data_IF_637696031820
#
_entry.id   IF_637696031820
#
_cell.length_a   1.000
_cell.length_b   1.000
_cell.length_c   1.000
_cell.angle_alpha   90.00
_cell.angle_beta   90.00
_cell.angle_gamma   90.00
#
_symmetry.space_group_name_H-M   'P 1'
#
loop_
_entity.id
_entity.type
_entity.pdbx_description
1 polymer ?
#
# COMPACT_ATOMS: atom_id res chain seq x y z
N UNK A 1 43.90 -18.04 57.40
CA UNK A 1 42.96 -18.35 55.62
C UNK A 1 41.53 -17.98 56.05
N UNK A 2 40.79 -17.33 54.97
CA UNK A 2 39.80 -17.02 54.61
C UNK A 2 39.59 -16.57 53.10
N UNK A 3 38.77 -17.50 52.37
CA UNK A 3 38.93 -17.30 51.20
C UNK A 3 36.53 -16.62 50.73
N UNK A 4 37.16 -15.19 50.66
CA UNK A 4 36.36 -14.87 49.35
C UNK A 4 34.91 -15.31 48.85
N UNK A 5 33.92 -14.62 49.52
CA UNK A 5 32.13 -14.98 49.28
C UNK A 5 32.19 -14.63 47.69
N UNK A 6 31.59 -14.89 46.79
CA UNK A 6 31.05 -14.71 45.47
C UNK A 6 29.70 -15.08 45.27
N UNK A 7 29.05 -13.58 45.68
CA UNK A 7 27.94 -13.83 45.12
C UNK A 7 27.30 -13.38 43.50
N UNK A 8 26.78 -14.65 43.18
CA UNK A 8 26.60 -15.05 41.92
C UNK A 8 25.03 -14.26 41.59
N UNK A 9 24.71 -13.11 41.44
CA UNK A 9 23.34 -12.48 40.74
C UNK A 9 22.72 -13.24 39.69
N UNK A 10 21.99 -14.32 40.56
CA UNK A 10 20.84 -14.94 39.03
C UNK A 10 20.21 -13.67 38.40
N UNK A 11 20.60 -13.55 36.80
CA UNK A 11 19.50 -12.51 36.25
C UNK A 11 18.12 -13.20 36.19
N UNK A 12 17.15 -12.41 36.23
CA UNK A 12 15.72 -13.23 35.56
C UNK A 12 15.50 -13.69 34.34
N UNK A 13 15.32 -14.87 34.27
CA UNK A 13 15.02 -15.61 32.90
C UNK A 13 13.44 -14.64 32.39
N UNK A 14 13.47 -14.13 30.98
CA UNK A 14 12.25 -13.32 30.74
C UNK A 14 11.76 -14.42 30.20
N UNK A 15 10.52 -14.30 30.25
CA UNK A 15 9.67 -15.54 29.45
C UNK A 15 9.40 -14.70 28.45
N UNK A 16 10.15 -14.29 27.10
CA UNK A 16 9.51 -14.11 25.91
C UNK A 16 9.61 -15.72 25.02
N UNK A 17 8.48 -16.10 25.89
CA UNK A 17 8.41 -17.10 24.62
C UNK A 17 7.09 -16.09 23.28
N UNK A 18 8.34 -16.30 22.28
CA UNK A 18 7.40 -15.97 20.95
C UNK A 18 6.34 -16.66 20.64
N UNK A 19 5.37 -16.42 20.85
CA UNK A 19 4.06 -16.88 20.66
C UNK A 19 3.52 -16.51 19.09
N UNK A 20 4.39 -17.29 17.52
CA UNK A 20 4.25 -16.74 16.82
C UNK A 20 2.80 -17.30 17.05
N UNK A 21 1.63 -16.82 16.14
CA UNK A 21 0.09 -17.30 16.19
C UNK A 21 0.63 -18.52 14.97
N UNK A 22 0.36 -19.90 15.49
CA UNK A 22 0.47 -21.04 14.78
C UNK A 22 -0.88 -20.40 13.69
N UNK A 23 -1.02 -20.22 12.43
CA UNK A 23 -1.59 -20.16 11.43
C UNK A 23 -2.27 -21.92 11.46
N UNK A 24 -3.38 -21.89 11.88
CA UNK A 24 -3.64 -23.25 11.75
C UNK A 24 -4.41 -22.81 10.17
N UNK A 25 -3.88 -23.94 9.02
CA UNK A 25 -4.24 -23.84 7.81
C UNK A 25 -5.13 -24.84 7.96
N UNK A 26 -6.58 -24.60 7.98
CA UNK A 26 -7.28 -24.78 7.57
C UNK A 26 -7.61 -25.64 6.23
N UNK A 27 -6.61 -26.32 5.96
CA UNK A 27 -6.18 -27.35 4.71
C UNK A 27 -6.50 -28.61 5.14
N UNK A 28 -7.81 -28.65 3.72
CA UNK A 28 -8.32 -29.93 3.72
C UNK A 28 -6.48 -31.35 3.18
N UNK A 29 -6.77 -32.03 4.12
CA UNK A 29 -5.52 -32.78 3.84
C UNK A 29 -5.32 -33.53 2.45
N UNK A 30 -4.88 -32.73 1.53
CA UNK A 30 -4.97 -33.42 0.11
C UNK A 30 -3.65 -34.63 0.14
N UNK A 31 -4.45 -35.57 -0.52
CA UNK A 31 -2.83 -36.67 -0.14
C UNK A 31 -2.21 -36.62 -1.08
N UNK A 32 -0.95 -36.59 -0.54
CA UNK A 32 0.78 -36.35 -0.93
C UNK A 32 1.44 -37.64 -1.11
N UNK A 33 2.48 -37.37 -2.09
CA UNK A 33 3.39 -38.50 -1.88
C UNK A 33 4.25 -38.68 -1.15
N UNK A 34 5.35 -39.34 -1.27
CA UNK A 34 6.76 -39.59 -0.19
C UNK A 34 7.44 -38.36 -0.28
N UNK A 35 7.24 -37.57 -1.86
CA UNK A 35 8.32 -36.56 -2.08
C UNK A 35 7.48 -35.31 -1.50
N UNK A 36 5.89 -35.05 -1.19
CA UNK A 36 4.87 -33.81 -0.71
C UNK A 36 4.61 -33.53 -2.03
N UNK A 37 4.35 -33.87 -3.09
CA UNK A 37 3.57 -33.64 -3.86
C UNK A 37 2.03 -34.14 -4.04
N UNK A 38 1.21 -33.38 -4.39
CA UNK A 38 -0.23 -33.44 -4.75
C UNK A 38 -0.33 -35.19 -5.64
N UNK A 39 -1.07 -36.17 -5.55
CA UNK A 39 -1.58 -37.44 -5.56
C UNK A 39 -2.74 -36.77 -6.67
N UNK A 40 -3.23 -35.94 -6.59
CA UNK A 40 -4.51 -35.12 -7.00
C UNK A 40 -4.26 -34.00 -7.45
N UNK A 41 -4.87 -33.55 -8.72
CA UNK A 41 -4.47 -32.54 -9.55
C UNK A 41 -5.48 -31.34 -8.62
N UNK A 42 -4.24 -30.40 -7.85
CA UNK A 42 -4.51 -29.22 -7.19
C UNK A 42 -5.23 -28.40 -7.68
N UNK A 43 -5.81 -27.26 -7.51
CA UNK A 43 -6.42 -26.06 -8.16
C UNK A 43 -5.43 -25.16 -8.72
N UNK A 44 -5.57 -24.54 -10.20
CA UNK A 44 -4.52 -23.61 -10.44
C UNK A 44 -5.06 -21.76 -9.77
N UNK A 45 -3.88 -21.51 -9.21
CA UNK A 45 -3.90 -20.11 -9.08
C UNK A 45 -4.62 -19.17 -10.50
N UNK A 46 -3.99 -19.85 -11.50
CA UNK A 46 -4.82 -18.87 -12.43
C UNK A 46 -6.21 -19.33 -13.12
N UNK A 47 -6.60 -20.78 -12.43
CA UNK A 47 -7.88 -21.27 -12.65
C UNK A 47 -8.90 -20.10 -12.02
N UNK A 48 -8.35 -19.95 -10.24
CA UNK A 48 -9.15 -19.84 -9.73
C UNK A 48 -9.16 -17.87 -9.59
N UNK A 49 -8.16 -17.46 -10.36
CA UNK A 49 -7.92 -16.03 -10.86
C UNK A 49 -9.22 -15.68 -11.67
N UNK A 50 -9.00 -16.74 -13.24
CA UNK A 50 -10.11 -16.61 -13.83
C UNK A 50 -11.72 -17.12 -13.67
N UNK A 51 -11.55 -17.63 -12.79
CA UNK A 51 -13.69 -18.03 -12.46
C UNK A 51 -14.14 -16.42 -11.77
N UNK A 52 -13.08 -15.60 -11.65
CA UNK A 52 -13.70 -14.43 -11.26
C UNK A 52 -14.88 -13.44 -12.29
N UNK A 53 -15.57 -13.02 -11.84
CA UNK A 53 -15.98 -11.93 -13.03
C UNK A 53 -14.96 -10.46 -13.31
N UNK A 54 -15.21 -10.47 -14.61
CA UNK A 54 -14.79 -8.93 -14.86
C UNK A 54 -15.79 -7.84 -14.66
N UNK A 55 -15.66 -7.01 -13.80
CA UNK A 55 -16.66 -5.83 -13.67
C UNK A 55 -16.63 -4.88 -14.79
N UNK A 56 -17.30 -4.38 -15.31
CA UNK A 56 -17.73 -3.38 -16.53
C UNK A 56 -17.70 -2.27 -15.91
N UNK A 57 -16.55 -1.25 -16.53
CA UNK A 57 -16.86 -0.05 -16.06
C UNK A 57 -17.25 0.94 -17.19
N UNK A 58 -18.35 1.83 -16.83
CA UNK A 58 -18.69 2.61 -17.35
C UNK A 58 -17.57 3.67 -18.32
N UNK A 59 -17.77 4.44 -19.07
CA UNK A 59 -16.84 5.47 -20.22
C UNK A 59 -16.71 6.75 -18.77
N UNK A 60 -18.50 6.86 -18.51
CA UNK A 60 -18.12 8.20 -17.46
C UNK A 60 -17.50 8.11 -16.65
N UNK A 61 -17.58 6.80 -15.58
CA UNK A 61 -16.86 6.41 -14.65
C UNK A 61 -14.99 6.67 -14.61
N UNK A 62 -14.80 6.40 -16.12
CA UNK A 62 -13.11 6.03 -16.62
C UNK A 62 -12.90 7.57 -17.09
N UNK A 63 -13.99 8.76 -17.62
CA UNK A 63 -13.57 10.11 -17.70
C UNK A 63 -13.38 10.76 -16.40
N UNK A 64 -14.49 10.62 -15.36
CA UNK A 64 -13.98 10.88 -13.88
C UNK A 64 -12.98 11.05 -13.25
N UNK A 65 -12.36 9.34 -13.53
CA UNK A 65 -11.21 8.83 -12.51
C UNK A 65 -9.77 9.89 -13.64
N UNK A 66 -9.74 10.20 -14.65
CA UNK A 66 -8.93 11.26 -15.39
C UNK A 66 -9.07 12.04 -14.76
N UNK A 67 -10.14 13.05 -14.80
CA UNK A 67 -10.48 14.27 -14.09
C UNK A 67 -10.08 13.91 -12.50
N UNK A 68 -10.34 13.26 -11.81
CA UNK A 68 -9.60 13.32 -10.73
C UNK A 68 -8.41 13.33 -10.75
N UNK A 69 -7.45 12.30 -11.55
CA UNK A 69 -5.82 12.27 -11.67
C UNK A 69 -5.41 13.19 -12.70
N UNK A 70 -6.01 14.44 -12.57
CA UNK A 70 -5.87 15.33 -13.53
C UNK A 70 -4.96 15.08 -15.29
N UNK A 71 -5.41 13.77 -15.28
CA UNK A 71 -5.04 13.53 -16.57
C UNK A 71 -5.99 13.85 -17.67
N UNK A 72 -5.26 13.68 -18.94
CA UNK A 72 -5.85 14.21 -20.31
C UNK A 72 -6.86 12.93 -20.93
N UNK A 73 -7.89 12.42 -20.77
CA UNK A 73 -8.34 11.20 -21.25
C UNK A 73 -8.44 10.85 -22.55
N UNK A 74 -8.39 9.75 -23.10
CA UNK A 74 -8.37 9.59 -24.67
C UNK A 74 -9.71 9.75 -24.95
N UNK A 75 -9.95 9.96 -26.43
CA UNK A 75 -11.40 10.11 -26.84
C UNK A 75 -11.97 9.02 -27.40
N UNK A 76 -13.52 8.76 -26.63
CA UNK A 76 -14.12 7.76 -26.25
C UNK A 76 -14.40 7.10 -27.72
N UNK A 77 -14.33 5.61 -28.22
CA UNK A 77 -14.39 4.48 -29.21
C UNK A 77 -13.23 4.77 -29.66
N UNK A 78 -11.91 4.76 -29.20
CA UNK A 78 -10.59 5.00 -29.81
C UNK A 78 -9.80 3.68 -29.20
N UNK A 79 -9.25 2.90 -30.34
CA UNK A 79 -7.72 1.85 -29.53
C UNK A 79 -7.55 2.28 -28.04
N UNK A 80 -6.99 3.35 -28.05
CA UNK A 80 -6.24 3.73 -26.78
C UNK A 80 -7.42 3.54 -25.28
N UNK A 81 -8.65 4.09 -25.51
CA UNK A 81 -9.66 4.18 -25.10
C UNK A 81 -9.96 2.31 -24.38
N UNK A 82 -10.10 1.96 -25.14
CA UNK A 82 -10.71 0.29 -25.18
C UNK A 82 -9.31 -0.04 -24.21
N UNK A 83 -8.44 -0.43 -24.68
CA UNK A 83 -6.90 -0.85 -24.37
C UNK A 83 -6.91 -0.61 -22.64
N UNK A 84 -7.04 0.71 -22.18
CA UNK A 84 -7.23 1.05 -21.02
C UNK A 84 -8.76 0.85 -20.42
N UNK A 85 -9.26 1.02 -20.33
CA UNK A 85 -10.88 0.64 -20.06
C UNK A 85 -10.36 -1.09 -19.52
N UNK A 86 -10.34 -1.68 -20.80
CA UNK A 86 -9.82 -3.27 -20.67
C UNK A 86 -8.85 -3.86 -19.41
N UNK A 87 -7.93 -2.96 -19.50
CA UNK A 87 -6.76 -2.91 -18.34
C UNK A 87 -7.26 -2.53 -16.93
N UNK A 88 -7.86 -1.48 -17.29
CA UNK A 88 -8.76 -0.94 -15.62
C UNK A 88 -9.70 -2.16 -14.96
N UNK A 89 -10.07 -2.87 -15.99
CA UNK A 89 -11.18 -3.89 -15.54
C UNK A 89 -10.79 -4.80 -15.21
N UNK A 90 -9.50 -5.37 -15.52
CA UNK A 90 -8.62 -6.28 -15.28
C UNK A 90 -8.09 -6.31 -14.10
N UNK A 91 -7.24 -5.32 -13.44
CA UNK A 91 -7.27 -4.72 -11.81
C UNK A 91 -8.11 -4.71 -11.35
N UNK A 92 -9.77 -4.20 -11.43
CA UNK A 92 -10.62 -3.95 -10.42
C UNK A 92 -10.78 -5.59 -10.16
N UNK A 93 -10.88 -6.41 -11.08
CA UNK A 93 -10.96 -7.72 -10.94
C UNK A 93 -10.19 -8.45 -9.96
N UNK A 94 -8.74 -8.37 -10.18
CA UNK A 94 -7.99 -8.99 -8.91
C UNK A 94 -8.28 -8.59 -7.62
N UNK A 95 -8.85 -6.63 -7.61
CA UNK A 95 -9.07 -6.70 -6.38
C UNK A 95 -10.40 -6.65 -5.47
N UNK A 96 -10.92 -7.32 -6.44
CA UNK A 96 -12.91 -7.91 -6.14
C UNK A 96 -12.63 -8.80 -5.15
N UNK A 97 -11.18 -9.99 -5.89
CA UNK A 97 -10.94 -11.50 -5.45
C UNK A 97 -10.57 -11.45 -3.70
N UNK A 98 -10.73 -10.19 -2.83
CA UNK A 98 -10.47 -9.81 -1.73
C UNK A 98 -11.25 -9.39 -1.09
N UNK A 99 -12.40 -9.13 -1.94
CA UNK A 99 -13.78 -8.50 -1.15
C UNK A 99 -14.58 -9.91 -0.48
N UNK A 100 -14.10 -11.32 -0.93
CA UNK A 100 -14.42 -12.37 -0.60
C UNK A 100 -13.98 -12.93 0.51
N UNK A 101 -12.76 -12.47 0.92
CA UNK A 101 -12.40 -12.55 2.13
C UNK A 101 -13.30 -12.33 3.38
N UNK A 102 -13.43 -13.34 4.26
CA UNK A 102 -13.81 -13.10 5.19
C UNK A 102 -12.95 -12.41 6.70
N UNK A 103 -13.30 -10.84 6.87
CA UNK A 103 -12.69 -10.40 7.25
C UNK A 103 -13.07 -9.67 8.82
N UNK A 104 -14.40 -10.20 9.30
CA UNK A 104 -14.90 -10.08 10.70
C UNK A 104 -13.96 -10.26 11.92
N UNK A 105 -13.84 -9.37 12.55
CA UNK A 105 -13.33 -9.11 13.89
C UNK A 105 -11.75 -8.48 13.39
N UNK A 106 -11.78 -7.97 12.27
CA UNK A 106 -10.09 -7.38 11.78
C UNK A 106 -10.43 -5.68 11.96
N UNK A 107 -9.60 -5.41 12.49
CA UNK A 107 -9.59 -3.39 13.17
C UNK A 107 -8.75 -3.06 12.09
N UNK A 108 -9.45 -2.31 11.10
CA UNK A 108 -8.49 -1.40 10.61
C UNK A 108 -7.72 -0.19 11.23
N UNK A 109 -6.06 -0.41 11.56
CA UNK A 109 -5.74 0.53 12.60
C UNK A 109 -5.40 1.81 11.57
N UNK A 110 -5.23 2.94 11.65
CA UNK A 110 -4.70 3.86 10.88
C UNK A 110 -3.78 3.86 10.94
N UNK A 111 -2.73 4.15 10.26
CA UNK A 111 -1.14 4.60 10.37
C UNK A 111 -0.70 5.54 11.29
N UNK A 112 -1.28 5.60 12.28
CA UNK A 112 -1.04 6.87 13.18
C UNK A 112 -1.81 6.22 14.65
N UNK A 113 -2.04 5.14 14.90
CA UNK A 113 -3.00 4.77 15.99
C UNK A 113 -1.88 3.78 16.77
N UNK A 114 -0.99 2.64 16.14
CA UNK A 114 -0.09 2.22 17.13
C UNK A 114 1.31 2.15 16.50
N UNK A 115 1.95 3.04 17.38
CA UNK A 115 3.24 2.76 17.76
C UNK A 115 4.19 2.99 15.90
N UNK A 116 3.77 4.55 15.56
CA UNK A 116 5.22 5.11 14.59
C UNK A 116 5.54 6.03 16.23
N UNK A 117 5.83 5.53 16.90
CA UNK A 117 6.80 6.18 18.09
C UNK A 117 8.06 7.03 17.48
N UNK A 118 8.57 6.58 16.56
CA UNK A 118 9.89 7.47 15.73
C UNK A 118 9.44 8.92 15.48
N UNK A 119 8.14 8.85 15.52
CA UNK A 119 7.82 10.52 15.32
C UNK A 119 7.73 10.86 16.63
N UNK A 120 8.86 11.04 17.48
CA UNK A 120 8.69 12.12 18.63
C UNK A 120 9.55 13.57 17.63
N UNK A 121 8.56 13.94 16.57
CA UNK A 121 8.29 15.62 16.54
C UNK A 121 8.61 16.79 17.42
N UNK A 122 9.21 16.12 18.83
CA UNK A 122 8.96 16.86 20.02
C UNK A 122 11.07 17.47 20.70
N UNK A 123 11.74 16.39 20.31
CA UNK A 123 12.97 17.01 20.60
C UNK A 123 14.49 16.48 19.91
N UNK A 124 14.43 16.88 19.16
CA UNK A 124 15.77 17.16 18.07
C UNK A 124 15.69 18.62 17.24
N UNK A 125 16.60 19.87 17.91
CA UNK A 125 17.14 20.41 16.75
C UNK A 125 15.89 21.87 16.31
N UNK A 126 15.63 22.49 17.51
CA UNK A 126 15.68 23.61 17.47
C UNK A 126 16.98 24.55 17.39
N UNK A 127 17.63 24.97 16.52
CA UNK A 127 19.32 25.24 16.38
C UNK A 127 19.53 24.55 15.08
N UNK A 128 19.30 24.47 13.80
CA UNK A 128 19.75 25.05 12.59
C UNK A 128 19.17 25.42 11.83
N UNK A 129 19.07 26.57 11.66
CA UNK A 129 17.89 27.15 10.50
C UNK A 129 19.14 27.35 9.32
N UNK A 130 19.02 26.24 7.97
CA UNK A 130 20.39 26.35 7.04
C UNK A 130 19.84 27.58 6.63
N UNK A 131 20.50 28.67 6.90
CA UNK A 131 20.69 29.84 6.06
C UNK A 131 19.39 30.40 5.46
N UNK A 132 18.74 31.79 5.85
CA UNK A 132 17.30 32.36 5.12
C UNK A 132 17.32 31.45 3.71
N UNK A 133 16.99 31.05 3.08
CA UNK A 133 16.49 30.05 1.91
C UNK A 133 14.93 31.23 1.96
N UNK A 134 15.03 32.40 1.71
CA UNK A 134 13.40 32.81 1.81
C UNK A 134 12.97 32.27 0.79
N UNK A 135 11.48 32.40 0.64
CA UNK A 135 10.68 30.85 0.44
C UNK A 135 10.75 31.21 -1.83
N UNK A 136 11.40 32.32 -1.73
CA UNK A 136 11.85 32.74 -3.47
C UNK A 136 12.71 31.76 -3.52
N UNK A 137 13.57 31.32 -3.06
CA UNK A 137 14.76 30.10 -3.31
C UNK A 137 14.01 28.85 -3.92
N UNK A 138 12.72 28.26 -3.45
CA UNK A 138 12.23 27.76 -3.85
C UNK A 138 11.57 27.77 -5.53
N UNK A 139 12.32 28.96 -5.68
CA UNK A 139 11.66 29.24 -6.76
C UNK A 139 12.56 28.71 -8.62
N UNK A 140 14.07 28.76 -7.39
CA UNK A 140 15.08 28.28 -8.92
C UNK A 140 14.44 26.40 -9.23
N UNK A 141 13.77 25.74 -8.97
CA UNK A 141 13.12 24.65 -8.99
C UNK A 141 11.57 24.88 -9.88
N UNK A 142 10.96 26.19 -10.31
CA UNK A 142 9.85 25.99 -10.73
C UNK A 142 9.72 25.89 -12.44
N UNK A 143 9.07 25.97 -13.12
CA UNK A 143 9.40 25.98 -14.60
C UNK A 143 8.82 26.82 -14.97
N UNK A 144 8.11 28.06 -14.56
CA UNK A 144 7.52 29.35 -14.90
C UNK A 144 7.59 30.26 -13.71
N UNK A 145 8.25 31.41 -13.68
CA UNK A 145 7.76 32.69 -12.78
C UNK A 145 8.05 33.57 -13.38
N UNK A 146 7.02 34.73 -12.66
CA UNK A 146 6.76 35.98 -13.05
C UNK A 146 7.13 36.87 -11.28
N UNK A 147 7.45 38.11 -11.30
CA UNK A 147 7.19 39.02 -9.98
C UNK A 147 7.37 38.23 -8.84
N UNK A 148 8.33 37.28 -8.89
CA UNK A 148 8.45 36.46 -7.24
C UNK A 148 7.36 35.51 -7.21
N UNK A 149 6.54 35.16 -8.20
CA UNK A 149 5.30 34.64 -7.81
C UNK A 149 5.47 32.72 -8.81
N UNK A 150 4.92 31.71 -8.38
CA UNK A 150 5.16 30.80 -9.48
C UNK A 150 3.45 31.32 -10.47
N UNK A 151 3.71 30.29 -12.14
CA UNK A 151 2.46 31.01 -12.87
C UNK A 151 1.87 29.92 -13.28
N UNK A 152 1.18 29.48 -13.58
CA UNK A 152 0.21 28.28 -13.80
C UNK A 152 -0.77 29.21 -14.88
N UNK A 153 -0.90 28.52 -16.03
CA UNK A 153 -2.06 28.63 -16.95
C UNK A 153 -4.08 28.31 -16.53
N UNK A 154 -4.27 29.44 -16.41
CA UNK A 154 -5.53 28.97 -15.53
C UNK A 154 -6.44 28.54 -16.51
N UNK A 155 -5.66 27.69 -17.79
CA UNK A 155 -6.91 27.07 -18.79
C UNK A 155 -7.52 26.38 -17.98
N UNK A 156 -8.88 26.55 -17.17
CA UNK A 156 -9.87 25.32 -17.11
C UNK A 156 -10.92 26.00 -17.71
N UNK A 157 -11.51 26.08 -18.83
CA UNK A 157 -12.65 25.81 -19.68
C UNK A 157 -12.86 24.65 -19.11
N UNK A 158 -14.12 24.80 -18.43
CA UNK A 158 -15.01 23.51 -17.88
C UNK A 158 -15.82 23.43 -19.66
N UNK A 159 -15.37 22.88 -20.04
CA UNK A 159 -16.01 22.27 -21.78
C UNK A 159 -17.48 21.45 -21.11
N UNK A 160 -18.46 21.84 -22.22
CA UNK A 160 -19.89 21.28 -21.56
C UNK A 160 -20.04 19.47 -21.79
#
# INVERSE_FOLDING_TARGET
>A
MSCIRSCLRQLPRSPFSSRYPRYRSSGSTTETDECGIPIQPTWSVNELLTSYSTPKIPPQTLKHLYELSALIPPTEGTIAHDKITRQMEEMVRLVEAVKLINTDGVVVMGRWEREDADRSDSQQGTESSPKEDSGQALLKHASRTMEGFYIVEADRTRSP
#
